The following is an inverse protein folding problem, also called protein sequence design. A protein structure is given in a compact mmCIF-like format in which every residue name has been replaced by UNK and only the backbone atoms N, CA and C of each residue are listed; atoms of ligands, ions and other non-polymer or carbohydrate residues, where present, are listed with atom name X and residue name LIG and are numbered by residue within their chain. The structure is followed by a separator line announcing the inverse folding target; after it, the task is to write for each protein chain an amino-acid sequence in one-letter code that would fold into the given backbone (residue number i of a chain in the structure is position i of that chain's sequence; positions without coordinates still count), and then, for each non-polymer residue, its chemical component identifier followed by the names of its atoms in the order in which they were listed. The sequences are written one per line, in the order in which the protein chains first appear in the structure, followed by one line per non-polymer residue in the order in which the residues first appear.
data_IF_195939299622
#
_entry.id   IF_195939299622
#
_cell.length_a   1.000
_cell.length_b   1.000
_cell.length_c   1.000
_cell.angle_alpha   90.00
_cell.angle_beta   90.00
_cell.angle_gamma   90.00
#
_symmetry.space_group_name_H-M   'P 1'
#
loop_
_entity.id
_entity.type
_entity.pdbx_description
1 polymer ?
#
# COMPACT_ATOMS: atom_id res chain seq x y z
N UNK A 1 -3.64 -12.56 5.07
CA UNK A 1 -3.89 -11.44 5.80
C UNK A 1 -3.99 -10.15 6.37
N UNK A 2 -4.90 -9.18 6.68
CA UNK A 2 -4.63 -7.81 7.04
C UNK A 2 -4.88 -8.11 8.59
N UNK A 3 -3.95 -7.21 9.45
CA UNK A 3 -3.86 -6.73 10.39
C UNK A 3 -3.18 -5.61 11.09
N UNK A 4 -4.04 -5.07 12.39
CA UNK A 4 -3.43 -3.44 12.75
C UNK A 4 -2.84 -3.64 13.86
N UNK A 5 -1.52 -3.28 13.74
CA UNK A 5 0.02 -3.31 14.58
C UNK A 5 -0.48 -1.85 15.18
N UNK A 6 0.00 -2.00 16.89
CA UNK A 6 0.00 -0.37 17.18
C UNK A 6 1.98 -0.55 17.75
N UNK A 7 2.62 0.82 17.07
CA UNK A 7 4.27 0.87 17.32
C UNK A 7 4.30 2.21 17.14
N UNK A 8 5.55 2.37 17.88
CA UNK A 8 5.83 3.72 18.42
C UNK A 8 7.01 4.35 17.37
N UNK A 9 7.24 3.23 16.46
CA UNK A 9 8.23 3.30 15.34
C UNK A 9 8.08 2.69 14.14
N UNK A 10 8.62 3.14 12.61
CA UNK A 10 8.64 2.12 11.88
C UNK A 10 8.91 0.66 11.84
N UNK A 11 10.20 0.85 12.53
CA UNK A 11 10.84 -0.39 13.10
C UNK A 11 10.26 -1.15 13.81
N UNK A 12 9.75 -0.87 14.88
CA UNK A 12 9.06 -1.69 15.69
C UNK A 12 7.64 -2.24 15.12
N UNK A 13 6.77 -1.47 14.14
CA UNK A 13 6.16 -1.83 13.57
C UNK A 13 6.73 -3.20 12.41
N UNK A 14 7.31 -3.03 11.95
CA UNK A 14 8.31 -4.26 10.89
C UNK A 14 8.44 -5.38 12.19
N UNK A 15 9.28 -4.83 13.00
CA UNK A 15 9.49 -6.36 13.76
C UNK A 15 8.25 -7.02 13.98
N UNK A 16 7.03 -6.08 14.79
CA UNK A 16 5.66 -6.72 15.23
C UNK A 16 5.02 -7.43 14.18
N UNK A 17 5.14 -6.96 13.03
CA UNK A 17 4.71 -7.53 11.73
C UNK A 17 5.37 -8.77 11.10
N UNK A 18 6.66 -9.29 11.24
CA UNK A 18 7.42 -10.41 11.41
C UNK A 18 7.78 -11.46 12.59
N UNK A 19 6.96 -10.92 13.21
CA UNK A 19 6.95 -11.80 14.81
C UNK A 19 5.10 -12.21 14.16
N UNK A 20 4.15 -11.89 14.27
CA UNK A 20 2.84 -11.74 13.72
C UNK A 20 2.94 -13.17 12.93
N UNK A 21 3.34 -12.55 11.64
CA UNK A 21 3.75 -13.51 10.55
C UNK A 21 4.12 -14.79 10.94
N UNK A 22 5.15 -14.86 11.32
CA UNK A 22 6.35 -16.00 11.70
C UNK A 22 5.04 -17.22 12.92
N UNK A 23 4.45 -16.35 13.92
CA UNK A 23 3.19 -16.85 14.75
C UNK A 23 2.28 -18.05 14.33
N UNK A 24 2.18 -17.00 13.06
CA UNK A 24 1.43 -17.38 12.65
C UNK A 24 0.91 -18.61 11.46
N UNK A 25 2.24 -18.89 11.57
CA UNK A 25 2.59 -20.49 10.65
C UNK A 25 1.90 -21.32 11.55
N UNK A 26 1.25 -22.28 10.59
CA UNK A 26 0.99 -23.47 11.24
C UNK A 26 0.57 -24.94 10.29
N UNK A 27 0.87 -26.00 10.80
CA UNK A 27 0.29 -27.23 9.69
C UNK A 27 -0.59 -27.96 10.34
N UNK A 28 -1.74 -28.35 9.52
CA UNK A 28 -2.70 -28.97 10.45
C UNK A 28 -3.19 -30.41 9.26
N UNK A 29 -3.58 -31.34 9.69
CA UNK A 29 -4.11 -32.22 8.89
C UNK A 29 -5.90 -31.73 8.52
N UNK A 30 -6.26 -31.57 7.28
CA UNK A 30 -8.01 -31.33 6.75
C UNK A 30 -8.82 -32.78 6.97
N UNK A 31 -9.78 -32.65 6.85
CA UNK A 31 -10.80 -34.03 7.17
C UNK A 31 -10.72 -34.92 6.13
N UNK A 32 -10.17 -34.66 5.19
CA UNK A 32 -9.46 -35.03 3.87
C UNK A 32 -8.25 -36.38 4.15
N UNK A 33 -7.57 -35.81 5.47
CA UNK A 33 -6.62 -36.26 5.27
C UNK A 33 -4.95 -35.94 4.80
N UNK A 34 -5.65 -34.66 4.10
CA UNK A 34 -4.25 -33.67 3.59
C UNK A 34 -3.49 -32.68 4.49
N UNK A 35 -2.35 -33.18 4.42
CA UNK A 35 -1.85 -32.28 4.78
C UNK A 35 -1.52 -30.05 4.58
N UNK A 36 -2.38 -29.83 5.45
CA UNK A 36 -2.25 -28.04 5.03
C UNK A 36 -1.22 -27.40 5.94
N UNK A 37 -0.64 -26.65 5.27
CA UNK A 37 0.24 -25.28 5.52
C UNK A 37 -0.09 -23.82 5.68
N UNK A 38 0.34 -23.43 6.59
CA UNK A 38 0.29 -21.74 7.03
C UNK A 38 1.58 -21.30 6.86
N UNK A 39 2.59 -21.31 5.83
CA UNK A 39 4.03 -20.13 5.93
C UNK A 39 3.85 -18.77 5.54
N UNK A 40 4.38 -17.84 6.23
CA UNK A 40 4.37 -16.66 6.20
C UNK A 40 5.65 -16.93 4.98
N UNK A 41 5.41 -16.14 4.48
CA UNK A 41 6.53 -15.19 3.00
C UNK A 41 7.50 -14.34 3.22
N UNK A 42 6.48 -12.99 4.15
CA UNK A 42 7.45 -12.34 4.22
C UNK A 42 5.61 -11.15 3.90
N UNK A 43 5.81 -9.65 4.04
CA UNK A 43 5.24 -8.31 3.91
C UNK A 43 4.90 -8.29 2.74
N UNK A 44 3.81 -7.89 2.23
CA UNK A 44 3.35 -7.32 0.88
C UNK A 44 3.69 -5.71 1.14
N UNK A 45 3.00 -5.10 2.39
CA UNK A 45 2.93 -3.60 2.63
C UNK A 45 2.66 -3.87 3.81
N UNK A 46 3.47 -2.66 4.44
CA UNK A 46 3.20 -2.22 5.99
C UNK A 46 3.22 -0.54 5.58
N UNK A 47 1.79 0.26 6.19
CA UNK A 47 1.59 1.35 6.09
C UNK A 47 0.94 2.36 7.38
N UNK A 48 1.33 3.24 7.75
CA UNK A 48 0.77 4.04 8.73
C UNK A 48 -0.33 4.41 8.43
N UNK A 49 -1.17 4.10 9.51
CA UNK A 49 -2.89 4.90 9.64
C UNK A 49 -2.45 6.10 9.89
N UNK A 50 -2.37 7.29 9.19
CA UNK A 50 -2.24 8.86 10.06
C UNK A 50 -3.13 9.51 10.41
N UNK A 51 -4.44 9.25 10.52
CA UNK A 51 -5.58 9.55 10.74
C UNK A 51 -6.40 8.83 12.36
N UNK A 52 -7.07 9.08 12.93
CA UNK A 52 -7.92 8.81 14.23
C UNK A 52 -8.61 7.21 13.39
N UNK A 53 -8.78 6.32 14.15
CA UNK A 53 -9.42 5.49 13.76
C UNK A 53 -11.22 5.50 13.55
N UNK A 54 -11.79 5.75 12.54
CA UNK A 54 -12.97 6.30 12.81
C UNK A 54 -13.60 5.18 12.55
N UNK A 55 -15.25 5.19 12.56
CA UNK A 55 -16.21 4.40 12.20
C UNK A 55 -16.48 4.33 11.09
N UNK A 56 -16.64 3.20 10.02
CA UNK A 56 -16.55 2.90 8.78
C UNK A 56 -15.16 2.69 8.26
N UNK A 57 -13.90 3.01 8.44
CA UNK A 57 -12.65 2.38 8.06
C UNK A 57 -12.64 0.97 7.53
N UNK A 58 -12.63 0.54 6.94
CA UNK A 58 -12.66 -0.69 5.72
C UNK A 58 -10.97 -1.38 5.57
N UNK A 59 -11.29 -2.55 6.27
CA UNK A 59 -9.86 -3.29 5.78
C UNK A 59 -10.37 -4.16 5.18
N UNK A 60 -9.71 -4.56 3.56
CA UNK A 60 -9.97 -5.60 2.54
C UNK A 60 -8.76 -6.45 2.40
N UNK A 61 -9.24 -7.90 2.30
CA UNK A 61 -8.99 -9.16 2.21
C UNK A 61 -8.86 -10.13 1.41
N UNK A 62 -8.26 -10.46 0.88
CA UNK A 62 -8.39 -11.25 -0.61
C UNK A 62 -7.73 -12.93 -0.39
N UNK A 63 -7.93 -13.72 -1.31
CA UNK A 63 -7.20 -14.84 -1.45
C UNK A 63 -7.61 -15.65 -2.73
N UNK A 64 -6.29 -15.71 -3.46
CA UNK A 64 -6.01 -16.37 -4.93
C UNK A 64 -4.96 -17.41 -4.80
N UNK A 65 -5.10 -18.05 -5.68
CA UNK A 65 -4.21 -19.37 -5.87
C UNK A 65 -3.33 -19.02 -6.59
N UNK A 66 -1.83 -18.97 -6.39
CA UNK A 66 -0.95 -18.45 -7.02
C UNK A 66 0.44 -19.72 -7.37
N UNK A 67 1.13 -19.96 -8.34
CA UNK A 67 2.27 -19.65 -8.24
C UNK A 67 3.58 -19.49 -7.44
N UNK A 68 4.41 -20.28 -6.90
CA UNK A 68 5.67 -19.69 -5.57
C UNK A 68 5.77 -18.64 -6.71
N UNK A 69 6.52 -18.45 -7.68
CA UNK A 69 7.08 -16.76 -8.11
C UNK A 69 6.27 -15.92 -8.36
N UNK A 70 5.01 -15.49 -8.53
CA UNK A 70 4.18 -14.72 -7.73
C UNK A 70 3.66 -14.07 -6.90
N UNK A 71 4.03 -15.27 -5.73
CA UNK A 71 3.92 -15.32 -4.83
C UNK A 71 5.36 -14.15 -3.99
N UNK A 72 6.57 -14.68 -4.37
CA UNK A 72 7.59 -14.18 -4.50
C UNK A 72 7.75 -12.71 -4.63
N UNK A 73 7.11 -12.42 -6.08
CA UNK A 73 6.87 -10.94 -6.24
C UNK A 73 6.01 -9.85 -6.09
N UNK A 74 5.18 -10.86 -4.73
CA UNK A 74 4.33 -9.82 -3.69
C UNK A 74 5.29 -9.16 -2.95
N UNK A 75 6.04 -10.15 -2.19
CA UNK A 75 7.01 -9.79 -0.95
C UNK A 75 7.74 -8.62 -1.31
N UNK A 76 7.65 -7.40 -0.98
CA UNK A 76 7.72 -6.07 -0.66
C UNK A 76 9.47 -6.01 0.34
N UNK A 77 10.80 -6.09 -0.17
CA UNK A 77 11.78 -5.66 0.73
C UNK A 77 11.58 -4.42 1.45
N UNK A 78 11.90 -4.68 2.67
CA UNK A 78 11.69 -4.19 3.87
C UNK A 78 12.13 -2.72 3.87
N UNK A 79 12.97 -1.69 3.09
CA UNK A 79 13.20 -0.44 2.50
C UNK A 79 12.30 0.37 1.54
N UNK A 80 11.55 -0.74 1.01
CA UNK A 80 10.44 -0.65 -0.13
C UNK A 80 8.70 -0.22 0.56
N UNK A 81 8.76 -0.86 1.99
CA UNK A 81 7.31 -0.62 2.68
C UNK A 81 7.19 0.41 3.10
N UNK A 82 5.51 0.97 2.56
CA UNK A 82 5.09 2.32 2.73
C UNK A 82 5.51 2.91 4.15
N UNK A 83 5.42 2.44 5.10
CA UNK A 83 5.85 2.70 6.48
C UNK A 83 7.48 3.40 6.62
N UNK A 84 8.52 3.08 5.58
CA UNK A 84 9.64 3.76 5.12
C UNK A 84 10.05 4.81 4.57
N UNK A 85 8.85 5.12 3.17
CA UNK A 85 9.18 5.48 2.31
C UNK A 85 8.83 7.61 2.89
N UNK A 86 9.50 7.82 1.89
CA UNK A 86 9.31 9.05 2.54
C UNK A 86 8.25 9.87 2.21
N UNK A 87 7.38 10.57 3.25
CA UNK A 87 5.54 10.70 2.78
C UNK A 87 6.17 12.69 1.86
N UNK A 88 6.04 11.85 0.97
CA UNK A 88 5.60 12.84 -0.17
C UNK A 88 4.78 13.89 -0.28
N UNK A 89 4.97 15.32 0.22
CA UNK A 89 3.38 16.23 0.00
C UNK A 89 3.14 16.13 -1.12
N UNK A 90 1.76 15.83 -1.40
CA UNK A 90 1.10 15.94 -2.51
C UNK A 90 0.67 17.77 -2.63
N UNK A 91 1.07 18.24 -4.15
CA UNK A 91 0.73 19.47 -3.92
C UNK A 91 -0.72 19.47 -4.47
N UNK A 92 -1.34 18.22 -4.01
CA UNK A 92 -2.86 18.38 -4.43
C UNK A 92 -2.84 18.49 -6.09
N UNK A 93 -4.58 17.95 -6.04
CA UNK A 93 -4.87 18.07 -7.77
C UNK A 93 -4.49 18.96 -8.42
N UNK A 94 -4.08 18.87 -9.56
CA UNK A 94 -4.31 20.53 -10.46
C UNK A 94 -5.73 20.75 -10.72
N UNK A 95 -6.60 21.66 -10.09
CA UNK A 95 -7.67 21.95 -10.30
C UNK A 95 -8.17 23.00 -11.37
N UNK A 96 -7.09 23.25 -12.33
CA UNK A 96 -7.32 23.93 -13.27
C UNK A 96 -8.17 23.38 -14.57
N UNK A 97 -9.50 24.62 -14.76
CA UNK A 97 -9.73 24.04 -15.96
C UNK A 97 -9.50 24.18 -17.12
N UNK A 98 -9.30 22.72 -17.97
CA UNK A 98 -8.20 23.01 -19.12
C UNK A 98 -9.51 24.30 -20.66
N UNK A 99 -10.72 24.17 -20.14
CA UNK A 99 -11.27 25.37 -20.44
C UNK A 99 -11.36 26.65 -20.16
N UNK A 100 -10.91 26.92 -19.03
CA UNK A 100 -11.17 28.39 -18.64
C UNK A 100 -9.38 28.33 -19.32
N UNK A 101 -8.48 27.58 -18.63
CA UNK A 101 -7.19 28.21 -19.25
C UNK A 101 -6.93 28.46 -20.71
N UNK A 102 -7.51 27.67 -21.65
CA UNK A 102 -7.47 27.62 -23.42
C UNK A 102 -8.14 29.05 -23.46
N UNK A 103 -9.25 29.21 -23.13
CA UNK A 103 -9.94 30.73 -22.85
C UNK A 103 -9.20 31.70 -23.12
N UNK A 104 -8.26 31.75 -21.41
CA UNK A 104 -7.17 32.83 -20.95
C UNK A 104 -6.30 32.53 -21.70
N UNK A 105 -5.44 31.60 -22.02
CA UNK A 105 -4.83 31.44 -23.56
C UNK A 105 -5.40 32.57 -24.80
N UNK A 106 -6.41 31.96 -25.44
CA UNK A 106 -6.93 32.88 -26.43
C UNK A 106 -6.91 34.51 -26.40
N UNK A 107 -7.13 34.57 -25.09
CA UNK A 107 -7.64 36.16 -24.49
C UNK A 107 -6.51 36.43 -24.40
N UNK A 108 -5.48 36.07 -23.76
CA UNK A 108 -3.43 36.46 -23.35
C UNK A 108 -2.62 35.67 -23.78
N UNK A 109 -2.33 35.84 -24.92
CA UNK A 109 -1.41 34.62 -25.49
C UNK A 109 0.25 34.76 -24.32
N UNK A 110 0.40 35.76 -23.65
CA UNK A 110 1.91 36.57 -23.51
C UNK A 110 1.80 35.04 -21.86
N UNK A 111 0.67 34.45 -21.39
CA UNK A 111 0.32 33.78 -19.97
C UNK A 111 0.55 32.27 -20.15
N UNK A 112 0.64 32.01 -21.66
CA UNK A 112 0.80 30.46 -21.92
C UNK A 112 2.26 29.82 -21.41
N UNK A 113 2.46 28.81 -20.34
CA UNK A 113 3.51 28.43 -20.35
C UNK A 113 4.14 27.50 -21.72
N UNK A 114 5.68 27.60 -21.57
CA UNK A 114 6.02 27.02 -22.73
C UNK A 114 6.12 25.49 -22.71
N UNK A 115 5.18 24.94 -21.54
CA UNK A 115 5.35 23.66 -21.49
C UNK A 115 4.08 22.74 -21.56
N UNK A 116 3.19 23.66 -22.02
CA UNK A 116 1.64 23.71 -22.18
C UNK A 116 1.98 22.28 -23.17
N UNK A 117 1.03 21.13 -22.92
CA UNK A 117 1.02 20.19 -23.59
C UNK A 117 -0.83 20.42 -24.24
N UNK A 118 -1.03 20.50 -25.58
CA UNK A 118 -1.63 20.41 -26.62
C UNK A 118 -2.46 19.22 -26.25
#
# INVERSE_FOLDING_TARGET
MVVLIRADSPEEAYQYAMALGAESEMTYENPARKKVAFIFRGLRDLSVIHGELEHGTEISYYEEALEEAAIQSYICPRHELSVFAPATRSEGPDYSSREVLEKLYETYPHLKPADWRD
#
